data_IF_589894847608
#
_entry.id   IF_589894847608
#
_cell.length_a   1.000
_cell.length_b   1.000
_cell.length_c   1.000
_cell.angle_alpha   90.00
_cell.angle_beta   90.00
_cell.angle_gamma   90.00
#
_symmetry.space_group_name_H-M   'P 1'
#
loop_
_entity.id
_entity.type
_entity.pdbx_description
1 polymer ?
#
# COMPACT_ATOMS: atom_id res chain seq x y z
N UNK A 1 -4.26 -12.60 3.39
CA UNK A 1 -5.62 -11.27 3.19
C UNK A 1 -5.59 -10.30 2.88
N UNK A 2 -5.30 -9.74 1.64
CA UNK A 2 -5.39 -8.19 1.69
C UNK A 2 -5.19 -7.80 -0.02
N UNK A 3 -6.33 -7.96 -0.17
CA UNK A 3 -6.39 -8.13 -2.03
C UNK A 3 -8.17 -7.32 -2.17
N UNK A 4 -8.98 -7.97 -1.35
CA UNK A 4 -10.36 -7.13 -1.47
C UNK A 4 -10.75 -5.66 -1.55
N UNK A 5 -9.82 -4.99 -0.23
CA UNK A 5 -10.15 -3.51 -0.78
C UNK A 5 -9.66 -2.62 -2.11
N UNK A 6 -8.59 -3.19 -2.44
CA UNK A 6 -8.33 -3.10 -4.22
C UNK A 6 -9.10 -2.73 -4.73
N UNK A 7 -10.53 -3.08 -5.52
CA UNK A 7 -11.32 -2.76 -6.14
C UNK A 7 -12.06 -1.30 -5.74
N UNK A 8 -12.35 -0.73 -4.17
CA UNK A 8 -12.25 0.51 -3.80
C UNK A 8 -11.45 1.32 -4.81
N UNK A 9 -10.43 1.05 -4.97
CA UNK A 9 -8.97 2.13 -5.69
C UNK A 9 -9.28 2.66 -6.68
N UNK A 10 -10.30 1.87 -7.54
CA UNK A 10 -10.93 2.46 -8.99
C UNK A 10 -12.13 3.30 -8.63
N UNK A 11 -12.79 3.07 -7.41
CA UNK A 11 -14.02 3.98 -6.96
C UNK A 11 -13.62 5.31 -6.58
N UNK A 12 -12.33 5.65 -6.17
CA UNK A 12 -12.11 6.89 -5.38
C UNK A 12 -12.11 8.11 -5.66
N UNK A 13 -13.21 8.81 -4.61
CA UNK A 13 -14.08 9.85 -4.91
C UNK A 13 -15.36 10.32 -5.26
N UNK A 14 -15.83 8.83 -5.98
CA UNK A 14 -17.00 8.87 -6.23
C UNK A 14 -17.86 8.37 -5.20
N UNK A 15 -18.96 9.08 -5.02
CA UNK A 15 -20.44 8.91 -4.42
C UNK A 15 -20.90 7.81 -5.16
N UNK A 16 -21.57 6.82 -4.61
CA UNK A 16 -22.32 5.68 -4.72
C UNK A 16 -23.07 4.99 -4.00
N UNK A 17 -23.99 3.88 -4.23
CA UNK A 17 -25.08 3.29 -3.70
C UNK A 17 -24.19 1.87 -3.17
N UNK A 18 -24.35 1.74 -1.71
CA UNK A 18 -23.76 0.48 -1.61
C UNK A 18 -24.51 -0.22 -1.31
N UNK A 19 -24.26 -1.75 -0.90
CA UNK A 19 -24.51 -2.69 -0.05
C UNK A 19 -24.23 -3.35 0.64
N UNK A 20 -24.54 -3.94 1.89
CA UNK A 20 -23.55 -4.54 3.03
C UNK A 20 -24.41 -5.26 4.14
N UNK A 21 -23.67 -6.36 4.91
CA UNK A 21 -23.99 -7.39 5.39
C UNK A 21 -23.55 -6.50 6.95
N UNK A 22 -24.68 -5.75 8.06
CA UNK A 22 -24.10 -5.35 9.21
C UNK A 22 -23.26 -6.05 9.96
N UNK A 23 -22.39 -6.07 10.31
CA UNK A 23 -21.35 -6.84 11.55
C UNK A 23 -21.92 -5.97 12.83
N UNK A 24 -20.03 -6.32 13.51
CA UNK A 24 -20.47 -5.53 15.37
C UNK A 24 -20.54 -4.22 15.21
N UNK A 25 -20.98 -3.40 15.96
CA UNK A 25 -21.34 -2.18 16.43
C UNK A 25 -20.31 -2.15 17.74
N UNK A 26 -19.10 -1.34 17.64
CA UNK A 26 -18.22 -1.21 18.73
C UNK A 26 -17.94 0.48 18.98
N UNK A 27 -16.69 0.56 19.58
CA UNK A 27 -15.72 2.02 19.61
C UNK A 27 -14.50 2.21 19.03
N UNK A 28 -13.74 2.85 18.15
CA UNK A 28 -12.52 3.15 17.53
C UNK A 28 -11.72 4.40 18.64
N UNK A 29 -10.84 4.40 19.22
CA UNK A 29 -10.27 5.57 20.02
C UNK A 29 -9.50 6.02 19.23
N UNK A 30 -10.10 7.75 19.31
CA UNK A 30 -9.74 9.06 18.56
C UNK A 30 -8.53 9.47 19.05
N UNK A 31 -7.60 9.88 18.22
CA UNK A 31 -6.17 10.48 18.14
C UNK A 31 -6.41 11.69 19.45
N UNK A 32 -7.51 12.71 19.19
CA UNK A 32 -7.45 13.64 20.05
C UNK A 32 -8.09 13.12 21.60
N UNK A 33 -8.19 11.78 22.24
CA UNK A 33 -8.67 11.27 23.26
C UNK A 33 -10.07 11.05 23.34
N UNK A 34 -10.81 9.70 23.67
CA UNK A 34 -11.93 9.68 23.94
C UNK A 34 -12.20 7.99 22.41
N UNK A 35 -13.67 7.91 22.30
CA UNK A 35 -13.94 7.06 21.85
C UNK A 35 -15.27 7.52 20.80
N UNK A 36 -15.20 7.11 19.22
CA UNK A 36 -16.23 7.17 18.66
C UNK A 36 -17.05 5.81 18.24
N UNK A 37 -18.37 6.14 17.76
CA UNK A 37 -19.03 4.37 17.10
C UNK A 37 -19.01 4.49 16.09
N UNK A 38 -18.25 3.36 15.96
CA UNK A 38 -18.24 2.62 14.33
C UNK A 38 -18.90 1.28 14.27
N UNK A 39 -19.91 1.03 13.04
CA UNK A 39 -19.92 -0.30 12.75
C UNK A 39 -19.11 -0.99 12.11
N UNK A 40 -19.30 -2.33 12.06
CA UNK A 40 -18.47 -2.83 10.93
C UNK A 40 -19.69 -3.19 9.93
N UNK A 41 -19.08 -2.85 8.46
CA UNK A 41 -19.88 -3.60 7.48
C UNK A 41 -18.95 -4.51 6.69
N UNK A 42 -19.80 -5.36 6.48
CA UNK A 42 -19.20 -6.77 5.77
C UNK A 42 -20.36 -7.16 4.49
N UNK A 43 -19.09 -8.19 3.14
CA UNK A 43 -19.69 -8.21 1.88
C UNK A 43 -20.43 -7.45 0.83
N UNK A 44 -19.32 -5.88 1.13
CA UNK A 44 -19.46 -5.07 0.28
C UNK A 44 -19.77 -4.92 -1.08
N UNK A 45 -21.29 -4.37 -1.53
CA UNK A 45 -21.35 -4.60 -2.96
C UNK A 45 -21.83 -3.06 -3.52
N UNK A 46 -21.41 -2.64 -4.89
CA UNK A 46 -22.43 -1.68 -5.46
C UNK A 46 -23.57 -2.08 -6.07
N UNK A 47 -24.72 -1.18 -5.66
CA UNK A 47 -25.99 -1.41 -5.88
C UNK A 47 -26.65 -0.02 -7.11
N UNK A 48 -27.74 -0.52 -7.88
CA UNK A 48 -28.42 0.33 -8.76
C UNK A 48 -29.51 0.61 -7.31
N UNK A 49 -30.46 1.90 -8.14
CA UNK A 49 -31.19 2.48 -7.31
C UNK A 49 -32.31 1.19 -7.28
N UNK A 50 -33.05 0.30 -7.68
CA UNK A 50 -33.56 -1.07 -7.56
C UNK A 50 -33.17 -1.66 -6.80
N UNK A 51 -31.79 -1.49 -6.33
CA UNK A 51 -31.42 -2.45 -5.64
C UNK A 51 -30.71 -3.98 -5.66
N UNK A 52 -30.20 -3.77 -7.05
CA UNK A 52 -29.53 -4.90 -7.91
C UNK A 52 -28.15 -5.04 -7.61
N UNK A 53 -27.86 -5.73 -7.28
CA UNK A 53 -26.25 -6.11 -7.37
C UNK A 53 -25.38 -5.67 -8.55
N UNK A 54 -24.64 -4.09 -8.92
CA UNK A 54 -24.16 -4.16 -10.53
C UNK A 54 -22.42 -4.95 -10.20
N UNK A 55 -21.95 -4.76 -8.85
CA UNK A 55 -20.56 -5.07 -8.62
C UNK A 55 -20.41 -6.00 -6.93
N UNK A 56 -20.36 -6.92 -7.18
CA UNK A 56 -19.79 -7.61 -5.72
C UNK A 56 -18.84 -7.77 -5.23
N UNK A 57 -18.47 -8.02 -4.46
CA UNK A 57 -16.91 -8.42 -3.00
C UNK A 57 -16.35 -7.40 -3.47
N UNK A 58 -16.95 -5.84 -3.01
CA UNK A 58 -15.89 -5.03 -3.28
C UNK A 58 -14.91 -4.59 -2.04
N UNK A 59 -15.10 -5.20 -0.75
CA UNK A 59 -14.59 -5.34 0.39
C UNK A 59 -15.23 -6.71 1.59
N UNK A 60 -14.18 -7.45 2.03
CA UNK A 60 -14.85 -8.62 3.29
C UNK A 60 -15.36 -7.43 3.97
N UNK A 61 -14.60 -6.73 4.45
CA UNK A 61 -15.20 -5.61 5.39
C UNK A 61 -14.55 -4.26 5.45
N UNK A 62 -15.18 -3.27 6.09
CA UNK A 62 -14.94 -1.72 6.69
C UNK A 62 -15.60 -1.78 7.76
N UNK A 63 -14.72 -0.46 8.34
CA UNK A 63 -15.13 -0.03 9.38
C UNK A 63 -15.39 0.97 9.26
N UNK A 64 -16.89 1.82 9.76
CA UNK A 64 -17.69 3.16 9.07
C UNK A 64 -17.75 3.86 10.17
N UNK A 65 -17.48 5.30 10.65
CA UNK A 65 -17.99 6.10 11.36
C UNK A 65 -19.67 5.95 11.43
N UNK A 66 -20.37 5.88 12.85
CA UNK A 66 -21.72 5.35 13.02
C UNK A 66 -22.06 7.08 13.26
N UNK A 67 -22.33 7.53 12.27
CA UNK A 67 -23.02 9.18 12.18
C UNK A 67 -24.42 9.35 12.21
N UNK A 68 -25.10 10.48 12.52
CA UNK A 68 -26.66 10.24 12.91
C UNK A 68 -28.03 10.06 11.62
N UNK A 69 -27.44 9.73 10.56
CA UNK A 69 -28.09 8.66 9.54
C UNK A 69 -27.87 7.59 10.07
N UNK A 70 -27.32 6.50 10.80
CA UNK A 70 -27.54 5.80 11.47
C UNK A 70 -28.70 5.41 12.40
N UNK A 71 -28.67 6.77 13.37
CA UNK A 71 -29.88 6.91 14.26
C UNK A 71 -31.32 7.09 13.59
N UNK A 72 -31.67 7.89 11.72
CA UNK A 72 -32.57 7.82 11.55
C UNK A 72 -33.69 6.59 11.26
N UNK A 73 -32.72 5.71 11.38
CA UNK A 73 -33.44 4.25 11.19
C UNK A 73 -34.84 4.08 11.81
N UNK A 74 -35.67 3.19 11.48
CA UNK A 74 -37.09 2.89 12.60
C UNK A 74 -36.96 2.17 13.47
N UNK A 75 -35.72 1.02 13.74
CA UNK A 75 -34.89 -0.25 14.55
C UNK A 75 -33.60 0.22 14.60
N UNK A 76 -32.89 -0.38 15.46
CA UNK A 76 -31.61 0.10 16.14
C UNK A 76 -31.11 -1.21 14.63
N UNK A 77 -29.43 -1.05 13.90
CA UNK A 77 -28.82 -2.02 13.43
C UNK A 77 -28.26 -3.30 14.42
N UNK A 78 -29.23 -4.85 13.76
CA UNK A 78 -28.14 -5.73 14.47
C UNK A 78 -27.30 -6.71 13.74
N UNK A 79 -26.15 -7.03 13.68
CA UNK A 79 -25.70 -7.87 13.19
C UNK A 79 -26.72 -8.83 12.03
N UNK A 80 -25.82 -9.20 11.04
CA UNK A 80 -26.50 -10.08 10.01
C UNK A 80 -27.76 -9.02 8.92
N UNK A 81 -28.05 -8.16 9.50
CA UNK A 81 -28.96 -7.17 8.76
C UNK A 81 -27.84 -6.84 7.51
N UNK A 82 -28.71 -6.79 6.49
CA UNK A 82 -28.33 -6.18 4.90
C UNK A 82 -29.36 -4.51 4.89
N UNK A 83 -28.17 -3.31 4.55
CA UNK A 83 -28.52 -2.46 4.69
C UNK A 83 -27.99 -1.92 3.06
N UNK A 84 -28.64 -0.92 2.97
CA UNK A 84 -28.07 -0.31 1.57
C UNK A 84 -28.07 1.05 1.71
N UNK A 85 -27.31 1.93 1.84
CA UNK A 85 -26.84 3.08 1.61
C UNK A 85 -25.69 3.92 0.43
N UNK A 86 -25.76 5.19 0.70
CA UNK A 86 -24.60 6.19 -0.02
C UNK A 86 -23.62 6.38 0.77
N UNK A 87 -22.50 6.33 0.04
CA UNK A 87 -21.13 6.27 0.71
C UNK A 87 -20.26 7.32 -0.68
N UNK A 88 -19.17 7.92 0.00
CA UNK A 88 -18.42 8.32 -0.60
C UNK A 88 -17.09 7.52 -0.52
N UNK A 89 -16.28 6.95 -1.67
CA UNK A 89 -14.71 6.42 -1.53
C UNK A 89 -13.73 7.20 -1.03
N UNK A 90 -13.15 7.27 0.21
CA UNK A 90 -12.15 7.74 0.10
C UNK A 90 -11.09 6.84 0.62
N UNK A 91 -9.92 7.56 1.43
CA UNK A 91 -8.23 6.80 1.69
C UNK A 91 -8.33 7.28 2.97
N UNK A 92 -7.50 6.36 3.88
CA UNK A 92 -6.95 7.40 4.84
C UNK A 92 -5.54 6.45 5.09
N UNK A 93 -4.43 7.08 5.98
CA UNK A 93 -2.75 6.26 6.07
C UNK A 93 -3.09 5.23 6.98
N UNK A 94 -1.98 4.24 6.06
CA UNK A 94 -2.18 3.13 7.01
C UNK A 94 -0.56 2.97 7.48
N UNK A 95 -0.22 2.28 8.57
CA UNK A 95 1.13 1.72 9.14
C UNK A 95 1.18 0.27 8.97
N UNK A 96 1.31 -0.50 7.95
CA UNK A 96 0.86 -2.08 7.78
C UNK A 96 2.40 -2.17 7.94
N UNK A 97 2.69 -2.97 8.82
CA UNK A 97 3.90 -3.50 8.70
C UNK A 97 4.90 -4.30 7.37
N UNK A 98 3.61 -5.11 6.64
CA UNK A 98 3.91 -6.00 5.65
C UNK A 98 4.12 -4.89 4.59
N UNK A 99 3.52 -4.14 4.33
CA UNK A 99 3.58 -3.22 3.04
C UNK A 99 4.89 -1.66 3.60
N UNK A 100 5.41 -1.77 4.93
CA UNK A 100 6.35 -1.32 5.16
C UNK A 100 7.88 -2.12 5.05
N UNK A 101 7.52 -3.21 5.01
CA UNK A 101 8.64 -4.05 4.63
C UNK A 101 9.44 -4.35 3.17
N UNK A 102 7.96 -4.09 2.40
CA UNK A 102 8.27 -4.48 1.25
C UNK A 102 8.78 -2.65 0.71
N UNK A 103 8.52 -2.12 0.99
CA UNK A 103 9.11 -0.92 0.69
C UNK A 103 10.89 -0.76 0.51
N UNK A 104 10.93 -1.40 2.37
CA UNK A 104 12.35 -1.39 2.51
C UNK A 104 13.43 -2.22 2.24
N UNK A 105 12.49 -3.63 1.66
CA UNK A 105 13.25 -4.24 0.81
C UNK A 105 13.69 -3.90 -0.20
N UNK A 106 12.56 -3.30 -1.51
CA UNK A 106 13.05 -2.18 -2.75
C UNK A 106 14.08 -1.70 -2.18
N UNK A 107 14.13 -0.44 -1.12
CA UNK A 107 15.26 0.06 -0.89
C UNK A 107 16.33 -0.49 -0.51
N UNK A 108 16.70 -1.55 -0.40
CA UNK A 108 17.73 -2.09 0.31
C UNK A 108 18.69 -2.57 -0.48
N UNK A 109 17.14 -3.89 -1.58
CA UNK A 109 17.98 -4.28 -2.71
C UNK A 109 18.52 -3.47 -3.98
N UNK A 110 17.95 -1.85 -4.27
CA UNK A 110 18.80 -0.85 -4.79
C UNK A 110 19.61 -0.44 -4.27
N UNK A 111 20.04 -0.13 -2.84
CA UNK A 111 21.16 0.20 -2.82
C UNK A 111 22.23 -0.94 -2.63
N UNK A 112 22.05 -2.34 -2.93
CA UNK A 112 22.83 -3.45 -2.58
C UNK A 112 23.45 -3.45 -4.36
N UNK A 113 22.80 -3.20 -5.06
CA UNK A 113 22.82 -3.07 -7.03
C UNK A 113 23.29 -2.12 -6.79
N UNK A 114 23.67 0.01 -6.37
CA UNK A 114 23.78 0.33 -6.49
C UNK A 114 25.69 0.25 -6.01
N UNK A 115 25.69 -0.39 -5.10
CA UNK A 115 27.00 -0.32 -4.57
C UNK A 115 27.87 -1.61 -5.08
N UNK A 116 27.15 -2.56 -5.82
CA UNK A 116 27.68 -3.55 -6.67
C UNK A 116 28.26 -2.95 -8.36
N UNK A 117 27.40 -1.89 -8.74
CA UNK A 117 27.50 -1.65 -10.07
C UNK A 117 28.84 -0.50 -9.90
N UNK A 118 28.81 0.40 -8.65
CA UNK A 118 29.96 0.97 -8.08
C UNK A 118 31.32 0.00 -8.11
N UNK A 119 31.51 -0.93 -7.20
CA UNK A 119 32.19 -1.80 -7.17
C UNK A 119 32.63 -2.39 -8.10
N UNK A 120 32.37 -2.94 -9.37
CA UNK A 120 32.65 -3.46 -10.78
C UNK A 120 33.29 -2.33 -11.12
N UNK A 121 32.75 -0.97 -11.68
CA UNK A 121 33.40 0.37 -11.60
C UNK A 121 35.20 0.16 -11.15
N UNK A 122 34.65 0.16 -9.97
CA UNK A 122 35.97 0.48 -9.67
C UNK A 122 37.22 -0.52 -10.07
N UNK A 123 36.42 -2.11 -9.94
CA UNK A 123 37.22 -2.94 -10.69
C UNK A 123 38.09 -2.87 -11.92
N UNK A 124 37.08 -2.31 -12.63
CA UNK A 124 37.46 -2.57 -13.78
C UNK A 124 38.07 -1.22 -14.21
N UNK A 125 38.35 -0.49 -13.45
CA UNK A 125 38.98 0.76 -13.63
C UNK A 125 40.60 0.82 -13.25
N UNK A 126 40.43 0.32 -12.04
CA UNK A 126 41.65 -0.47 -11.56
C UNK A 126 42.62 -1.26 -12.61
N UNK A 127 42.07 -2.68 -12.76
CA UNK A 127 42.50 -3.19 -13.79
C UNK A 127 43.19 -2.87 -15.44
N UNK A 128 42.03 -1.38 -15.74
CA UNK A 128 42.54 -0.51 -17.07
C UNK A 128 43.51 0.08 -16.33
N UNK A 129 43.71 0.59 -15.28
CA UNK A 129 44.90 1.59 -14.82
C UNK A 129 46.37 0.56 -14.48
N UNK A 130 46.34 -0.67 -14.17
CA UNK A 130 47.32 -1.63 -14.43
C UNK A 130 47.90 -2.08 -15.88
N UNK A 131 47.04 -2.09 -17.28
CA UNK A 131 47.13 -2.01 -18.56
C UNK A 131 48.20 -1.42 -19.09
N UNK A 132 48.28 -0.20 -18.70
CA UNK A 132 49.23 0.81 -18.81
C UNK A 132 50.81 0.72 -18.72
N UNK A 133 51.13 -0.56 -17.83
CA UNK A 133 52.08 -1.59 -18.40
C UNK A 133 52.20 -2.08 -19.18
N UNK A 134 51.24 -3.00 -19.51
CA UNK A 134 51.72 -3.42 -20.92
C UNK A 134 51.45 -2.69 -22.09
N UNK A 135 51.09 -1.18 -22.28
CA UNK A 135 50.99 -0.43 -23.04
C UNK A 135 52.63 0.40 -23.42
N UNK A 136 53.35 0.34 -22.06
CA UNK A 136 55.05 0.82 -21.86
C UNK A 136 55.70 -0.41 -22.18
N UNK A 137 55.37 -1.78 -21.78
CA UNK A 137 56.34 -2.83 -22.52
C UNK A 137 56.03 -2.68 -24.11
N UNK A 138 55.11 -3.18 -24.72
CA UNK A 138 54.61 -2.88 -25.71
C UNK A 138 55.43 -1.40 -26.84
N UNK A 139 55.41 -0.60 -26.55
CA UNK A 139 56.47 1.18 -26.60
C UNK A 139 57.85 0.75 -26.70
N UNK A 140 58.15 -0.14 -25.53
CA UNK A 140 59.64 -0.56 -25.59
C UNK A 140 59.97 -1.27 -26.75
N UNK A 141 58.86 -2.34 -26.99
CA UNK A 141 59.35 -3.49 -27.90
C UNK A 141 59.37 -2.66 -29.35
N UNK A 142 58.60 -1.85 -30.10
CA UNK A 142 58.55 -1.05 -30.71
C UNK A 142 59.44 -0.66 -31.08
N UNK A 143 60.49 0.24 -30.15
CA UNK A 143 61.69 0.77 -29.79
C UNK A 143 62.67 0.01 -30.18
N UNK A 144 62.67 -1.36 -29.61
CA UNK A 144 63.71 -1.56 -30.12
C UNK A 144 63.83 -2.31 -31.12
N UNK A 145 62.59 -2.44 -31.83
CA UNK A 145 62.62 -2.73 -33.07
C UNK A 145 63.10 -1.91 -34.08
N UNK A 146 62.49 -1.16 -34.15
CA UNK A 146 63.13 0.73 -34.88
C UNK A 146 64.66 0.59 -34.10
N UNK A 147 65.09 0.34 -33.34
CA UNK A 147 66.95 0.59 -33.17
C UNK A 147 67.36 -0.63 -33.80
N UNK A 148 66.67 -1.92 -34.11
CA UNK A 148 67.36 -2.76 -34.81
C UNK A 148 66.88 -2.43 -36.63
N UNK A 149 66.34 -1.59 -36.74
CA UNK A 149 66.29 -1.16 -38.28
C UNK A 149 64.83 -2.20 -39.09
N UNK A 150 63.90 -3.18 -38.26
CA UNK A 150 63.08 -3.55 -38.85
C UNK A 150 61.70 -2.28 -39.03
N UNK A 151 61.43 -1.72 -38.25
CA UNK A 151 60.51 -0.81 -38.34
C UNK A 151 60.97 0.69 -38.77
N UNK A 152 60.42 1.65 -39.42
CA UNK A 152 60.69 2.86 -39.83
C UNK A 152 60.06 4.27 -38.84
N UNK A 153 60.76 4.80 -38.94
CA UNK A 153 60.02 6.19 -37.59
C UNK A 153 58.30 6.61 -37.84
N UNK A 154 58.07 6.76 -38.72
CA UNK A 154 56.48 6.65 -39.01
C UNK A 154 55.41 5.38 -38.49
N UNK A 155 56.13 4.23 -38.76
CA UNK A 155 55.82 2.79 -38.29
C UNK A 155 55.44 3.01 -36.84
N UNK A 156 56.65 3.41 -35.73
CA UNK A 156 56.94 3.59 -34.73
C UNK A 156 55.93 4.46 -34.19
N UNK A 157 55.74 5.70 -34.78
CA UNK A 157 54.71 6.46 -34.39
C UNK A 157 53.29 6.35 -34.33
N UNK A 158 53.07 5.82 -35.35
CA UNK A 158 51.72 5.01 -35.47
C UNK A 158 51.52 3.75 -34.43
N UNK A 159 52.70 3.28 -34.04
CA UNK A 159 52.10 1.95 -33.10
C UNK A 159 51.87 2.88 -31.76
N UNK A 160 52.92 3.57 -31.70
CA UNK A 160 52.74 4.31 -29.68
C UNK A 160 51.67 4.84 -29.80
N UNK A 161 51.10 5.70 -31.46
CA UNK A 161 49.67 6.47 -30.98
C UNK A 161 48.59 5.24 -30.59
N UNK A 162 48.51 4.07 -31.79
CA UNK A 162 47.79 3.63 -31.38
C UNK A 162 47.64 2.80 -30.10
N UNK A 163 48.80 2.40 -30.12
CA UNK A 163 48.09 1.35 -28.09
C UNK A 163 48.02 2.68 -27.15
N UNK A 164 48.47 4.30 -27.19
CA UNK A 164 48.16 4.65 -26.06
C UNK A 164 46.14 5.22 -26.52
N UNK A 165 45.78 5.44 -27.73
CA UNK A 165 44.34 5.84 -28.54
C UNK A 165 43.90 4.38 -27.37
N UNK A 166 43.85 3.01 -28.32
CA UNK A 166 43.03 2.30 -27.70
C UNK A 166 43.25 2.22 -26.21
N UNK A 167 44.18 2.26 -25.64
CA UNK A 167 43.92 2.48 -24.31
C UNK A 167 43.27 3.40 -23.40
N UNK A 168 43.27 4.70 -24.10
CA UNK A 168 42.36 5.77 -23.70
C UNK A 168 41.13 5.63 -23.95
N UNK A 169 40.60 4.82 -24.76
CA UNK A 169 39.32 4.37 -25.73
C UNK A 169 38.92 3.35 -24.82
N UNK A 170 39.47 2.89 -24.13
CA UNK A 170 39.36 1.76 -22.99
C UNK A 170 39.07 1.81 -21.99
N UNK A 171 39.09 3.11 -21.21
CA UNK A 171 39.02 3.89 -19.82
C UNK A 171 37.10 3.51 -19.38
N UNK A 172 37.18 2.81 -18.37
CA UNK A 172 35.56 2.67 -17.96
C UNK A 172 35.16 4.19 -17.63
N UNK A 173 34.06 4.60 -18.02
CA UNK A 173 32.88 5.59 -18.14
C UNK A 173 32.28 5.93 -16.67
N UNK A 174 33.01 6.37 -15.95
CA UNK A 174 32.67 6.74 -14.55
C UNK A 174 31.11 7.52 -14.29
N UNK A 175 31.00 8.42 -15.67
CA UNK A 175 29.97 9.02 -16.03
C UNK A 175 28.98 8.21 -15.86
N UNK A 176 28.69 7.12 -17.25
CA UNK A 176 27.69 5.91 -17.50
C UNK A 176 27.53 5.20 -16.07
N UNK A 177 28.49 5.19 -15.18
CA UNK A 177 28.45 4.59 -14.17
C UNK A 177 27.50 4.78 -13.03
N UNK A 178 28.05 6.56 -13.02
CA UNK A 178 27.26 7.32 -11.97
C UNK A 178 25.86 7.45 -12.51
N UNK A 179 25.11 8.15 -13.71
CA UNK A 179 23.99 7.49 -14.32
C UNK A 179 22.92 6.42 -13.88
N UNK A 180 24.08 5.44 -14.03
CA UNK A 180 23.16 3.74 -14.22
C UNK A 180 22.60 3.61 -12.39
N UNK A 181 24.19 3.95 -11.24
CA UNK A 181 23.13 4.15 -9.33
C UNK A 181 22.40 5.29 -9.38
N UNK A 182 22.39 6.13 -10.18
CA UNK A 182 20.91 7.28 -10.00
C UNK A 182 19.94 6.51 -10.29
N UNK A 183 19.81 5.82 -11.90
CA UNK A 183 18.43 5.09 -12.36
C UNK A 183 18.13 4.13 -11.15
N UNK A 184 19.18 3.47 -10.93
CA UNK A 184 18.50 2.17 -10.01
C UNK A 184 17.94 2.73 -8.88
N UNK A 185 18.54 3.82 -8.09
CA UNK A 185 17.39 4.35 -6.96
C UNK A 185 16.44 5.21 -7.53
N UNK A 186 16.25 6.02 -8.66
CA UNK A 186 14.90 6.47 -9.39
C UNK A 186 14.57 5.20 -9.22
N UNK A 187 13.82 4.34 -9.83
CA UNK A 187 13.36 3.31 -10.42
C UNK A 187 13.04 2.32 -8.90
N UNK A 188 13.96 2.30 -7.91
CA UNK A 188 13.44 1.92 -6.72
C UNK A 188 12.71 2.83 -6.34
N UNK A 189 12.70 4.34 -5.93
CA UNK A 189 11.94 5.18 -5.47
C UNK A 189 10.42 5.18 -6.43
N UNK A 190 10.56 4.39 -7.33
CA UNK A 190 9.28 4.83 -8.41
C UNK A 190 7.89 3.17 -7.34
N UNK A 191 9.03 2.45 -7.84
CA UNK A 191 8.60 1.52 -7.27
C UNK A 191 7.78 1.09 -5.88
N UNK A 192 8.95 1.40 -4.74
CA UNK A 192 8.38 2.10 -3.67
C UNK A 192 7.17 3.01 -3.37
N UNK A 193 6.89 4.38 -4.07
CA UNK A 193 5.75 4.98 -4.35
C UNK A 193 4.41 3.93 -4.85
N UNK A 194 4.53 2.83 -5.37
CA UNK A 194 3.45 1.60 -6.02
C UNK A 194 3.15 1.32 -5.12
N UNK A 195 3.85 0.85 -3.69
CA UNK A 195 3.36 0.49 -2.48
C UNK A 195 2.72 1.28 -1.57
N UNK A 196 2.08 2.11 -1.97
CA UNK A 196 1.26 3.15 -1.18
C UNK A 196 0.91 3.15 0.46
N UNK A 197 1.09 3.71 0.75
CA UNK A 197 0.80 3.37 2.50
C UNK A 197 -0.42 4.40 2.80
N UNK A 198 -1.92 4.06 1.67
CA UNK A 198 -3.11 3.93 2.16
C UNK A 198 -4.39 2.88 2.15
N UNK A 199 -5.35 2.61 2.91
CA UNK A 199 -6.32 2.06 2.39
C UNK A 199 -7.34 2.84 2.46
N UNK A 200 -8.37 2.34 2.31
CA UNK A 200 -9.81 2.68 1.59
C UNK A 200 -10.49 2.42 2.26
N UNK A 201 -11.77 3.32 2.34
CA UNK A 201 -12.92 3.73 3.55
C UNK A 201 -13.57 4.19 2.90
N UNK A 202 -15.53 4.05 3.78
CA UNK A 202 -16.47 4.62 3.21
C UNK A 202 -16.78 5.92 3.89
N UNK A 203 -16.61 7.01 3.48
CA UNK A 203 -17.30 8.27 4.11
C UNK A 203 -18.65 8.94 3.78
N UNK A 204 -18.97 10.20 4.72
CA UNK A 204 -20.15 10.15 3.79
C UNK A 204 -21.37 9.24 4.01
N UNK A 205 -21.29 8.83 4.76
CA UNK A 205 -22.88 8.16 4.78
C UNK A 205 -23.86 8.68 5.15
N UNK A 206 -24.93 8.22 3.89
CA UNK A 206 -26.22 8.63 4.11
C UNK A 206 -27.14 7.63 3.45
N UNK A 207 -28.56 8.31 3.40
CA UNK A 207 -29.70 7.47 3.05
C UNK A 207 -29.75 6.01 3.58
N UNK A 208 -29.38 5.96 4.74
CA UNK A 208 -29.14 4.20 4.70
C UNK A 208 -30.69 3.40 5.12
N UNK A 209 -30.86 2.41 4.78
CA UNK A 209 -32.36 1.84 4.42
C UNK A 209 -31.66 0.45 4.76
N UNK A 210 -32.67 -0.20 5.64
CA UNK A 210 -32.85 -1.79 5.74
C UNK A 210 -33.11 -2.58 4.40
N UNK A 211 -32.68 -3.38 3.75
CA UNK A 211 -32.99 -4.21 2.44
C UNK A 211 -33.33 -5.65 3.05
N UNK A 212 -32.75 -5.85 4.21
CA UNK A 212 -33.19 -7.63 5.18
C UNK A 212 -33.29 -6.93 6.42
N UNK A 213 -33.42 -7.12 7.17
CA UNK A 213 -33.84 -7.64 8.17
C UNK A 213 -33.30 -8.93 8.68
N UNK A 214 -32.73 -9.54 9.59
CA UNK A 214 -32.18 -10.62 10.24
C UNK A 214 -33.41 -10.62 11.26
N UNK A 215 -33.59 -12.43 10.70
CA UNK A 215 -35.15 -12.56 11.87
C UNK A 215 -34.26 -12.86 13.86
N UNK A 216 -34.84 -11.61 14.69
CA UNK A 216 -34.32 -12.41 15.94
C UNK A 216 -33.92 -13.38 16.47
N UNK A 217 -33.10 -13.48 17.36
CA UNK A 217 -32.70 -14.07 18.50
C UNK A 217 -34.00 -14.42 18.92
N UNK A 218 -34.37 -15.47 19.73
CA UNK A 218 -35.30 -15.81 20.68
C UNK A 218 -34.83 -14.64 22.23
N UNK A 219 -36.31 -13.94 22.41
CA UNK A 219 -35.98 -13.15 23.57
C UNK A 219 -35.65 -11.73 23.44
N UNK A 220 -35.40 -11.33 21.87
CA UNK A 220 -34.84 -10.25 21.73
C UNK A 220 -35.90 -9.06 21.05
N UNK A 221 -35.80 -7.95 21.51
CA UNK A 221 -36.43 -7.28 20.50
C UNK A 221 -35.83 -5.79 19.78
N UNK A 222 -36.11 -5.13 19.08
CA UNK A 222 -35.37 -4.66 18.61
C UNK A 222 -36.22 -2.98 19.21
N UNK A 223 -34.83 -1.98 19.35
CA UNK A 223 -35.38 -0.96 19.69
C UNK A 223 -35.49 0.14 18.97
N UNK A 224 -36.13 0.99 18.97
CA UNK A 224 -36.17 2.09 18.18
C UNK A 224 -35.27 3.36 18.66
N UNK A 225 -34.39 3.52 17.77
CA UNK A 225 -33.41 4.87 17.70
C UNK A 225 -33.53 5.95 17.50
N UNK A 226 -33.26 6.62 18.08
CA UNK A 226 -33.24 8.49 17.61
C UNK A 226 -32.39 8.65 17.32
N UNK A 227 -32.23 10.09 16.98
CA UNK A 227 -31.21 11.08 16.41
C UNK A 227 -30.40 11.77 17.84
N UNK A 228 -31.69 11.49 18.59
CA UNK A 228 -30.97 12.03 20.41
C UNK A 228 -30.04 11.37 20.83
N UNK A 229 -29.93 9.89 20.98
CA UNK A 229 -29.44 8.99 20.98
C UNK A 229 -27.87 9.14 20.08
N UNK A 230 -27.51 9.29 19.39
CA UNK A 230 -26.17 9.07 18.67
C UNK A 230 -25.77 10.39 19.49
N UNK A 231 -25.69 10.98 20.55
CA UNK A 231 -24.79 12.30 21.27
C UNK A 231 -24.34 10.93 22.95
N UNK A 232 -25.66 9.75 23.09
CA UNK A 232 -25.53 9.71 24.31
C UNK A 232 -24.82 8.09 24.57
N UNK A 233 -23.76 8.51 25.26
CA UNK A 233 -22.24 7.65 25.28
C UNK A 233 -22.45 6.46 25.83
N UNK A 234 -23.51 6.58 26.91
CA UNK A 234 -23.83 5.71 27.90
C UNK A 234 -24.65 4.24 27.14
N UNK A 235 -25.71 5.09 26.02
CA UNK A 235 -26.78 4.24 25.15
C UNK A 235 -25.64 4.38 24.21
N UNK A 236 -24.52 4.15 23.77
CA UNK A 236 -24.13 3.85 22.91
C UNK A 236 -23.11 2.52 23.15
N UNK A 237 -22.26 2.80 24.52
CA UNK A 237 -21.59 1.70 24.84
C UNK A 237 -23.17 0.32 25.44
N UNK A 238 -24.40 1.04 25.26
CA UNK A 238 -25.35 -0.47 25.61
C UNK A 238 -25.20 -0.75 24.51
N UNK A 239 -25.91 0.42 23.25
CA UNK A 239 -25.98 -0.55 21.91
C UNK A 239 -24.47 -1.51 21.67
N UNK A 240 -23.36 -1.31 21.98
CA UNK A 240 -22.04 -2.03 21.88
C UNK A 240 -22.03 -3.28 22.01
N UNK A 241 -22.56 -2.75 23.19
CA UNK A 241 -22.82 -4.18 24.31
C UNK A 241 -23.95 -5.33 23.72
N UNK A 242 -24.86 -4.69 23.55
CA UNK A 242 -26.03 -5.41 22.80
C UNK A 242 -25.48 -6.22 21.47
N UNK A 243 -25.28 -5.08 20.42
CA UNK A 243 -25.04 -5.64 19.14
C UNK A 243 -23.33 -7.09 19.34
N UNK A 244 -22.68 -6.99 20.51
CA UNK A 244 -21.92 -8.04 20.73
C UNK A 244 -22.56 -9.45 21.64
N UNK A 245 -23.70 -9.41 22.11
CA UNK A 245 -24.44 -10.47 23.13
C UNK A 245 -25.65 -11.23 21.58
N UNK A 246 -26.05 -10.10 20.80
CA UNK A 246 -26.81 -10.48 19.93
C UNK A 246 -26.12 -11.64 19.10
N UNK A 247 -24.67 -11.14 18.75
CA UNK A 247 -23.41 -12.34 17.99
C UNK A 247 -23.50 -13.38 18.65
N UNK A 248 -23.33 -13.41 19.88
CA UNK A 248 -23.17 -14.39 20.59
C UNK A 248 -24.32 -15.28 20.78
N UNK A 249 -25.41 -14.84 20.64
CA UNK A 249 -26.89 -15.88 20.23
C UNK A 249 -26.95 -15.83 22.05
N UNK A 250 -27.18 -14.70 22.81
CA UNK A 250 -26.98 -14.43 24.45
C UNK A 250 -28.31 -13.28 25.25
N UNK A 251 -29.05 -13.75 25.56
CA UNK A 251 -30.05 -12.74 26.22
C UNK A 251 -29.15 -11.59 26.45
N UNK A 252 -29.55 -10.04 26.96
CA UNK A 252 -28.64 -9.17 26.78
C UNK A 252 -28.22 -9.33 28.22
N UNK A 253 -29.27 -9.12 29.01
CA UNK A 253 -29.13 -9.14 30.92
C UNK A 253 -28.07 -10.73 31.00
N UNK A 254 -28.00 -11.70 30.65
CA UNK A 254 -27.20 -12.76 30.88
C UNK A 254 -25.49 -12.19 30.19
N UNK A 255 -25.67 -11.45 29.02
CA UNK A 255 -23.91 -10.82 28.70
C UNK A 255 -23.78 -10.28 29.63
N UNK A 256 -24.67 -9.08 30.25
CA UNK A 256 -24.16 -8.13 31.13
C UNK A 256 -23.67 -8.59 32.06
N UNK A 257 -24.48 -10.01 32.97
CA UNK A 257 -23.72 -10.02 34.21
C UNK A 257 -22.49 -11.23 33.81
N UNK A 258 -22.27 -11.36 33.02
CA UNK A 258 -20.90 -12.57 32.68
C UNK A 258 -19.33 -11.42 32.67
N UNK A 259 -19.92 -10.26 32.14
CA UNK A 259 -18.62 -9.46 32.30
C UNK A 259 -18.03 -8.52 33.08
N UNK A 260 -19.03 -8.25 34.62
CA UNK A 260 -18.73 -7.86 35.47
C UNK A 260 -18.16 -8.75 36.35
#
# INVERSE_FOLDING_TARGET
>A
MAIQRSKLANKLGQRLLFSATVGEFTHKRIKAGGKKPVYLLKDLSIVNKAGQIIESDLADHVWVEANEDFFKLEHELMPEDVIMFMATVGTYGIKRSDVIAQRDEIGQAAQKQKQQTFQNYREDYLDWKDEWQNVLQANQRAKKDFHKGLIDRRQLQTIESKNINTYRNDEPNGVRTKQQETDIIKQAKRQQHKHKLIDYQLLEISQIKFVKEKRLHQGWQRLKVSTKDFKNQKFLNYLAARSFAYRDQVPYDVFARKKS
#
